data_IF_152637779174
#
_entry.id   IF_152637779174
#
_cell.length_a   1.000
_cell.length_b   1.000
_cell.length_c   1.000
_cell.angle_alpha   90.00
_cell.angle_beta   90.00
_cell.angle_gamma   90.00
#
_symmetry.space_group_name_H-M   'P 1'
#
loop_
_entity.id
_entity.type
_entity.pdbx_description
1 polymer ?
#
# COMPACT_ATOMS: atom_id res chain seq x y z
N UNK A 1 -10.74 17.41 66.72
CA UNK A 1 -10.71 17.51 65.36
C UNK A 1 -10.02 16.49 64.62
N UNK A 2 -9.61 15.26 64.33
CA UNK A 2 -8.52 14.78 63.38
C UNK A 2 -8.46 15.46 61.81
N UNK A 3 -6.90 15.93 62.00
CA UNK A 3 -6.50 16.24 61.05
C UNK A 3 -6.08 15.04 60.19
N UNK A 4 -6.85 14.82 59.49
CA UNK A 4 -6.29 14.03 58.23
C UNK A 4 -4.96 14.25 57.28
N UNK A 5 -3.99 13.59 57.15
CA UNK A 5 -2.99 14.33 57.09
C UNK A 5 -2.93 14.08 55.65
N UNK A 6 -2.84 15.27 55.13
CA UNK A 6 -2.89 15.88 53.58
C UNK A 6 -1.91 15.45 52.59
N UNK A 7 -0.52 14.76 53.50
CA UNK A 7 -0.06 14.01 52.93
C UNK A 7 -0.03 12.51 52.50
N UNK A 8 -1.24 11.74 53.23
CA UNK A 8 -1.63 10.57 53.02
C UNK A 8 -2.48 10.38 52.05
N UNK A 9 -3.40 11.43 51.47
CA UNK A 9 -3.72 11.82 50.40
C UNK A 9 -3.09 11.48 48.75
N UNK A 10 -2.08 12.92 49.13
CA UNK A 10 -1.16 12.97 47.93
C UNK A 10 -0.81 11.38 47.26
N UNK A 11 -0.20 10.62 48.24
CA UNK A 11 0.46 9.45 48.40
C UNK A 11 -0.64 8.27 48.22
N UNK A 12 -1.96 8.46 48.01
CA UNK A 12 -2.51 7.24 47.60
C UNK A 12 -3.10 8.01 45.88
N UNK A 13 -3.32 9.56 45.43
CA UNK A 13 -3.43 10.19 44.51
C UNK A 13 -2.33 9.19 43.62
N UNK A 14 -0.80 9.67 44.06
CA UNK A 14 0.16 9.33 43.16
C UNK A 14 0.13 7.68 42.89
N UNK A 15 -0.16 6.61 43.93
CA UNK A 15 -0.32 5.09 43.42
C UNK A 15 -1.64 4.85 42.39
N UNK A 16 -2.26 5.57 42.81
CA UNK A 16 -3.46 5.53 41.98
C UNK A 16 -3.07 6.01 40.34
N UNK A 17 -2.56 7.34 40.45
CA UNK A 17 -1.92 7.56 39.07
C UNK A 17 -1.23 6.40 38.58
N UNK A 18 0.33 6.26 39.19
CA UNK A 18 0.94 5.07 38.65
C UNK A 18 0.07 3.73 38.37
N UNK A 19 -0.95 3.10 38.90
CA UNK A 19 -1.79 2.09 38.48
C UNK A 19 -2.17 2.44 37.84
N UNK A 20 -2.79 3.49 37.43
CA UNK A 20 -3.60 3.88 35.75
C UNK A 20 -2.34 3.45 34.94
N UNK A 21 -1.66 4.10 34.79
CA UNK A 21 -0.61 4.00 33.61
C UNK A 21 -0.35 3.24 33.53
N UNK A 22 -0.08 1.94 34.32
CA UNK A 22 0.27 0.93 34.23
C UNK A 22 -0.85 0.12 33.20
N UNK A 23 -1.57 0.18 33.87
CA UNK A 23 -3.44 -0.49 33.32
C UNK A 23 -2.88 -0.08 32.08
N UNK A 24 -3.18 1.59 31.69
CA UNK A 24 -2.87 1.14 30.28
C UNK A 24 -1.82 1.04 29.45
N UNK A 25 -0.58 1.01 29.94
CA UNK A 25 0.82 0.38 29.16
C UNK A 25 0.26 -1.10 29.08
N UNK A 26 -0.42 -2.08 29.74
CA UNK A 26 0.01 -3.15 29.66
C UNK A 26 -1.69 -3.06 28.70
N UNK A 27 -2.73 -2.45 28.68
CA UNK A 27 -3.83 -2.58 27.31
C UNK A 27 -2.98 -2.43 26.33
N UNK A 28 -2.14 -1.11 26.18
CA UNK A 28 -1.85 -0.90 25.15
C UNK A 28 -0.55 -1.63 24.11
N UNK A 29 0.30 -2.34 25.12
CA UNK A 29 1.01 -3.56 24.88
C UNK A 29 0.43 -4.80 24.24
N UNK A 30 -0.91 -4.96 24.98
CA UNK A 30 -1.60 -6.46 24.65
C UNK A 30 -2.49 -5.90 23.26
N UNK A 31 -2.66 -4.70 23.04
CA UNK A 31 -2.98 -4.45 22.12
C UNK A 31 -2.40 -3.77 20.72
N UNK A 32 -1.02 -3.98 20.56
CA UNK A 32 -0.26 -2.69 20.31
C UNK A 32 -0.09 -3.45 18.52
N UNK A 33 -0.20 -4.63 18.17
CA UNK A 33 -0.43 -4.76 16.85
C UNK A 33 -1.83 -3.85 16.06
N UNK A 34 -2.93 -4.38 16.89
CA UNK A 34 -3.83 -3.73 16.46
C UNK A 34 -4.21 -2.21 16.55
N UNK A 35 -2.76 -1.15 17.61
CA UNK A 35 -2.91 0.46 17.79
C UNK A 35 -2.12 0.35 15.98
N UNK A 36 -0.79 -0.36 15.99
CA UNK A 36 -0.11 0.22 14.73
C UNK A 36 -0.97 -0.23 13.07
N UNK A 37 -2.04 -1.11 13.61
CA UNK A 37 -2.64 -1.31 12.29
C UNK A 37 -3.67 -0.20 11.99
N UNK A 38 -3.98 0.11 12.90
CA UNK A 38 -4.84 1.25 12.69
C UNK A 38 -4.47 2.75 12.22
N UNK A 39 -3.20 2.70 12.82
CA UNK A 39 -2.28 3.88 12.72
C UNK A 39 -1.65 3.52 11.19
N UNK A 40 -1.52 2.59 10.05
CA UNK A 40 -0.98 2.49 9.25
C UNK A 40 -2.30 2.38 8.14
N UNK A 41 -3.53 2.46 8.79
CA UNK A 41 -4.83 2.55 7.86
C UNK A 41 -5.18 3.97 7.63
N UNK A 42 -4.92 4.61 9.19
CA UNK A 42 -5.74 5.60 8.66
C UNK A 42 -4.30 6.85 8.50
N UNK A 43 -2.99 6.53 8.02
CA UNK A 43 -1.90 7.26 7.52
C UNK A 43 -1.80 6.69 6.26
N UNK A 44 -2.59 5.81 5.44
CA UNK A 44 -2.49 5.04 3.88
C UNK A 44 -2.64 5.89 3.05
N UNK A 45 -3.51 7.34 3.02
CA UNK A 45 -3.41 8.10 2.19
C UNK A 45 -2.84 9.25 2.44
N UNK A 46 -1.85 9.80 3.36
CA UNK A 46 -1.50 11.01 4.05
C UNK A 46 -0.68 11.33 2.69
N UNK A 47 -0.82 12.46 2.24
CA UNK A 47 -0.05 12.88 0.66
C UNK A 47 1.62 12.95 0.81
N UNK A 48 1.72 13.10 1.70
CA UNK A 48 3.59 13.40 2.01
C UNK A 48 4.53 11.56 2.16
N UNK A 49 3.57 10.34 2.22
CA UNK A 49 4.09 9.14 2.06
C UNK A 49 3.39 8.34 1.27
N UNK A 50 2.50 8.72 1.09
CA UNK A 50 1.25 7.78 0.25
C UNK A 50 2.20 7.09 -1.08
N UNK A 51 3.29 7.45 -1.39
CA UNK A 51 4.03 6.66 -2.76
C UNK A 51 4.56 5.46 -1.98
N UNK A 52 5.12 5.75 -0.75
CA UNK A 52 5.90 4.77 -0.20
C UNK A 52 4.61 4.03 0.59
N UNK A 53 3.72 4.49 1.53
CA UNK A 53 2.72 3.50 2.06
C UNK A 53 1.94 2.21 0.79
N UNK A 54 1.89 2.76 0.04
CA UNK A 54 1.60 1.87 -1.33
C UNK A 54 2.46 0.92 -2.02
N UNK A 55 4.03 1.19 -2.11
CA UNK A 55 4.61 0.41 -2.49
C UNK A 55 5.17 -0.50 -1.34
N UNK A 56 4.65 0.01 -0.28
CA UNK A 56 4.90 -1.13 1.14
C UNK A 56 3.98 -1.25 1.84
N UNK A 57 2.52 -1.69 1.28
CA UNK A 57 1.42 -2.51 1.32
C UNK A 57 1.93 -3.58 1.64
N UNK A 58 2.53 -4.45 1.37
CA UNK A 58 2.31 -6.22 1.53
C UNK A 58 3.57 -6.24 2.96
N UNK A 59 4.04 -4.99 3.52
CA UNK A 59 4.75 -4.85 5.22
C UNK A 59 4.16 -4.71 5.55
N UNK A 60 3.12 -3.59 5.83
CA UNK A 60 2.16 -2.77 5.81
C UNK A 60 1.21 -3.08 6.75
N UNK A 61 0.69 -4.40 5.82
CA UNK A 61 -0.96 -5.63 6.04
C UNK A 61 -0.46 -6.30 6.43
N UNK A 62 -1.01 -7.60 7.25
CA UNK A 62 -1.49 -9.01 6.95
C UNK A 62 -1.06 -9.69 5.13
N UNK A 63 0.08 -9.94 4.91
CA UNK A 63 0.52 -10.33 3.65
C UNK A 63 0.22 -11.62 3.42
N UNK A 64 -0.07 -11.85 2.20
CA UNK A 64 0.78 -13.45 1.78
C UNK A 64 1.68 -13.07 0.54
N UNK A 65 2.79 -14.06 0.07
CA UNK A 65 3.67 -13.93 -0.85
C UNK A 65 3.25 -14.50 -1.91
N UNK A 66 3.09 -14.53 -3.29
CA UNK A 66 2.61 -15.41 -4.44
C UNK A 66 4.09 -15.52 -4.84
N UNK A 67 4.83 -16.68 -5.27
CA UNK A 67 6.02 -17.00 -5.30
C UNK A 67 5.86 -16.66 -6.67
N UNK A 68 7.19 -16.17 -7.10
CA UNK A 68 7.56 -15.96 -8.97
C UNK A 68 7.14 -17.48 -9.85
N UNK A 69 6.78 -17.22 -10.72
CA UNK A 69 7.20 -18.85 -11.61
C UNK A 69 8.77 -18.81 -11.59
N UNK A 70 9.42 -20.65 -11.38
CA UNK A 70 10.31 -20.44 -11.80
C UNK A 70 10.78 -20.70 -13.16
N UNK A 71 9.94 -20.96 -14.16
CA UNK A 71 10.17 -20.58 -15.69
C UNK A 71 9.43 -19.32 -16.03
N UNK A 72 9.64 -17.71 -15.62
CA UNK A 72 8.70 -16.84 -16.08
C UNK A 72 9.27 -16.43 -17.77
N UNK A 73 8.29 -16.23 -18.63
CA UNK A 73 7.98 -15.14 -19.32
C UNK A 73 8.83 -13.73 -19.59
N UNK A 74 9.72 -13.65 -20.20
CA UNK A 74 11.18 -12.80 -20.56
C UNK A 74 10.55 -11.78 -21.48
N UNK A 75 9.76 -10.72 -21.80
CA UNK A 75 9.49 -10.02 -22.76
C UNK A 75 11.09 -9.45 -23.45
N UNK A 76 11.03 -9.20 -24.76
CA UNK A 76 11.39 -8.40 -25.26
C UNK A 76 11.67 -7.03 -25.34
N UNK A 77 13.03 -6.76 -25.64
CA UNK A 77 12.85 -5.16 -25.56
C UNK A 77 13.16 -4.13 -26.58
N UNK A 78 12.78 -3.35 -26.79
CA UNK A 78 12.94 -2.12 -27.72
C UNK A 78 12.46 -0.54 -27.07
N UNK A 79 13.32 0.15 -27.35
CA UNK A 79 13.41 1.17 -26.99
C UNK A 79 12.85 2.55 -28.00
N UNK A 80 11.11 2.57 -27.22
CA UNK A 80 10.59 4.00 -28.26
C UNK A 80 10.62 5.05 -27.15
N UNK A 81 10.60 5.97 -27.71
CA UNK A 81 10.32 7.37 -27.00
C UNK A 81 8.87 7.75 -26.90
N UNK A 82 8.40 7.91 -26.07
CA UNK A 82 6.78 8.48 -25.77
C UNK A 82 6.38 9.67 -26.41
N UNK A 83 5.47 10.00 -27.07
CA UNK A 83 5.51 11.21 -27.76
C UNK A 83 5.67 12.30 -26.64
N UNK A 84 5.58 13.70 -27.45
CA UNK A 84 5.81 14.50 -26.25
C UNK A 84 4.54 15.26 -25.98
N UNK A 85 3.73 15.28 -26.83
CA UNK A 85 2.35 15.79 -26.63
C UNK A 85 1.29 14.46 -26.86
N UNK A 86 0.07 14.82 -26.54
CA UNK A 86 -1.49 13.81 -26.71
C UNK A 86 -2.01 15.07 -27.18
N UNK A 87 -3.49 14.70 -28.02
CA UNK A 87 -4.03 15.26 -28.39
C UNK A 87 -5.76 14.72 -27.47
N UNK A 88 -6.19 15.54 -26.85
CA UNK A 88 -7.98 15.00 -26.00
C UNK A 88 -8.60 15.79 -26.06
N UNK A 89 -10.15 15.65 -26.71
CA UNK A 89 -11.40 16.72 -26.49
C UNK A 89 -10.67 18.40 -27.15
N UNK A 90 -9.80 18.01 -28.41
CA UNK A 90 -9.75 19.29 -29.12
C UNK A 90 -8.84 20.42 -28.14
N UNK A 91 -7.84 19.52 -27.35
CA UNK A 91 -6.85 20.28 -26.74
C UNK A 91 -5.75 19.43 -27.13
N UNK A 92 -4.38 20.28 -27.35
CA UNK A 92 -3.09 19.14 -27.10
C UNK A 92 -2.12 19.79 -24.98
N UNK A 93 -2.15 18.65 -25.02
CA UNK A 93 -1.71 18.18 -23.57
C UNK A 93 0.16 17.30 -23.60
N UNK A 94 0.63 18.02 -22.60
CA UNK A 94 2.29 16.94 -22.53
C UNK A 94 1.93 16.25 -21.57
N UNK A 95 2.77 15.06 -22.50
CA UNK A 95 2.71 13.63 -22.02
C UNK A 95 3.71 13.70 -20.28
N UNK A 96 4.81 14.83 -20.49
CA UNK A 96 5.40 14.90 -18.95
C UNK A 96 4.86 15.45 -18.31
N UNK A 97 4.15 16.21 -18.48
CA UNK A 97 3.09 17.24 -17.59
C UNK A 97 2.14 16.02 -16.85
N UNK A 98 1.69 15.56 -17.62
CA UNK A 98 -0.06 14.38 -17.75
C UNK A 98 0.86 13.41 -16.70
N UNK A 99 2.17 12.96 -16.93
CA UNK A 99 2.64 11.94 -16.02
C UNK A 99 3.12 12.96 -14.51
N UNK A 100 3.78 13.69 -14.37
CA UNK A 100 3.79 14.62 -12.94
C UNK A 100 2.46 14.38 -12.07
N UNK A 101 1.68 15.39 -13.18
CA UNK A 101 -0.05 15.97 -12.44
C UNK A 101 -0.64 14.36 -11.48
N UNK A 102 -0.51 13.11 -12.23
CA UNK A 102 -1.30 12.10 -12.20
C UNK A 102 -0.74 11.17 -10.76
N UNK A 103 0.51 12.04 -10.26
CA UNK A 103 1.57 11.44 -9.17
C UNK A 103 1.53 9.55 -10.35
N UNK A 104 1.88 9.76 -11.24
CA UNK A 104 2.19 8.42 -12.03
C UNK A 104 3.98 7.66 -11.27
N UNK A 105 3.57 6.40 -10.90
CA UNK A 105 4.75 6.04 -10.47
C UNK A 105 5.63 4.80 -11.31
N UNK A 106 4.68 4.63 -12.12
CA UNK A 106 5.29 3.37 -13.42
C UNK A 106 4.89 3.40 -14.86
N UNK A 107 5.07 3.98 -15.57
CA UNK A 107 4.49 3.24 -17.28
C UNK A 107 5.09 2.38 -17.63
N UNK A 108 4.22 1.06 -18.43
CA UNK A 108 4.69 0.53 -18.93
C UNK A 108 4.11 0.21 -20.60
N UNK A 109 4.37 0.47 -21.76
CA UNK A 109 3.73 0.29 -22.78
C UNK A 109 4.72 -0.71 -23.67
N UNK A 110 3.54 -2.02 -24.05
CA UNK A 110 4.09 -3.10 -24.48
C UNK A 110 2.66 -3.61 -25.87
N UNK A 111 4.13 -4.31 -26.70
CA UNK A 111 2.90 -4.35 -28.12
C UNK A 111 3.71 -6.09 -28.15
N UNK A 112 2.45 -7.08 -27.81
CA UNK A 112 2.70 -7.95 -28.15
C UNK A 112 3.63 -8.90 -26.92
N UNK A 113 4.85 -9.77 -27.88
CA UNK A 113 6.08 -10.18 -26.21
C UNK A 113 7.21 -8.85 -26.09
N UNK A 114 6.63 -7.68 -26.43
CA UNK A 114 7.30 -6.63 -26.78
C UNK A 114 7.56 -5.69 -25.61
N UNK A 115 8.23 -4.76 -24.70
CA UNK A 115 8.08 -4.09 -23.99
C UNK A 115 8.31 -2.55 -25.28
N UNK A 116 7.73 -1.84 -25.46
CA UNK A 116 8.30 -0.54 -26.23
C UNK A 116 8.72 0.52 -25.38
N UNK A 117 8.22 0.85 -24.28
CA UNK A 117 8.60 1.90 -23.38
C UNK A 117 8.18 1.50 -22.19
N UNK A 118 9.43 1.77 -21.32
CA UNK A 118 9.77 1.27 -19.89
C UNK A 118 10.12 2.56 -18.41
N UNK A 119 9.30 2.84 -17.64
CA UNK A 119 9.95 3.93 -16.88
C UNK A 119 9.14 4.22 -15.75
N UNK A 120 10.19 4.20 -14.68
CA UNK A 120 9.73 4.20 -13.55
C UNK A 120 9.75 5.64 -12.92
N UNK A 121 8.97 6.41 -12.02
CA UNK A 121 9.05 7.58 -11.17
C UNK A 121 9.10 7.61 -9.95
N UNK A 122 9.37 8.77 -8.90
CA UNK A 122 8.62 8.50 -7.80
C UNK A 122 9.98 7.60 -6.83
N UNK A 123 11.35 7.67 -7.22
CA UNK A 123 11.94 6.25 -6.31
C UNK A 123 11.58 4.64 -6.68
N UNK A 124 10.22 4.74 -7.75
CA UNK A 124 10.37 3.29 -8.44
C UNK A 124 11.05 2.89 -9.50
N UNK A 125 11.21 1.49 -9.17
CA UNK A 125 12.28 0.66 -9.94
C UNK A 125 11.53 -0.73 -10.48
N UNK A 126 12.33 -1.27 -11.48
CA UNK A 126 11.10 -2.52 -12.10
C UNK A 126 11.20 -3.67 -10.83
N UNK A 127 12.01 -3.47 -9.87
CA UNK A 127 11.41 -4.57 -8.59
C UNK A 127 11.10 -4.08 -7.56
N UNK A 128 10.16 -2.72 -7.48
CA UNK A 128 9.06 -2.45 -7.07
C UNK A 128 7.46 -2.77 -7.27
N UNK A 129 6.75 -3.11 -5.74
CA UNK A 129 5.87 -3.50 -5.95
C UNK A 129 4.76 -2.82 -6.57
N UNK A 130 3.64 -2.58 -7.16
CA UNK A 130 2.57 -1.43 -7.24
C UNK A 130 1.11 -2.56 -6.52
N UNK A 131 0.72 -1.25 -5.46
CA UNK A 131 -0.69 -1.86 -5.12
C UNK A 131 -1.56 -1.56 -6.12
N UNK A 132 -1.87 -3.33 -6.50
CA UNK A 132 -3.37 -3.12 -7.86
C UNK A 132 -4.51 -3.12 -7.59
N UNK A 133 -4.92 -2.90 -5.83
CA UNK A 133 -6.59 -1.70 -5.80
C UNK A 133 -7.62 -2.74 -6.44
N UNK A 134 -8.27 -2.09 -7.57
CA UNK A 134 -9.65 -2.79 -7.76
C UNK A 134 -9.07 -3.66 -9.15
N UNK A 135 -7.74 -3.63 -9.90
CA UNK A 135 -7.19 -4.12 -10.67
C UNK A 135 -7.08 -5.77 -10.27
N UNK A 136 -6.73 -6.08 -9.27
CA UNK A 136 -6.52 -7.32 -8.61
C UNK A 136 -8.10 -7.91 -8.68
N UNK A 137 -9.19 -7.11 -9.15
CA UNK A 137 -10.31 -8.13 -9.53
C UNK A 137 -10.59 -9.02 -10.22
N UNK A 138 -10.04 -8.54 -11.52
CA UNK A 138 -9.94 -8.93 -12.72
C UNK A 138 -9.23 -10.35 -12.94
N UNK A 139 -8.27 -10.50 -11.97
CA UNK A 139 -7.38 -11.53 -11.67
C UNK A 139 -7.79 -12.44 -11.41
N UNK A 140 -9.04 -12.03 -9.90
CA UNK A 140 -9.69 -13.41 -9.43
C UNK A 140 -10.59 -13.91 -10.18
N UNK A 141 -11.27 -12.81 -11.51
CA UNK A 141 -12.18 -13.45 -12.31
C UNK A 141 -11.58 -14.30 -13.42
N UNK A 142 -10.64 -14.02 -13.68
CA UNK A 142 -10.19 -15.08 -14.68
C UNK A 142 -9.57 -16.33 -14.39
N UNK A 143 -9.09 -16.17 -13.00
CA UNK A 143 -9.20 -17.92 -12.06
C UNK A 143 -9.86 -17.85 -11.66
N UNK A 144 -11.06 -17.57 -11.38
CA UNK A 144 -12.44 -17.90 -10.96
C UNK A 144 -13.12 -19.01 -12.23
N UNK A 145 -13.03 -18.32 -13.52
CA UNK A 145 -13.15 -18.37 -14.71
C UNK A 145 -13.02 -20.03 -15.20
N UNK A 146 -11.40 -19.60 -14.96
CA UNK A 146 -10.33 -21.12 -15.54
C UNK A 146 -11.05 -22.22 -14.07
N UNK A 147 -11.44 -21.74 -13.30
CA UNK A 147 -11.71 -22.56 -12.41
C UNK A 147 -13.35 -23.50 -12.78
N UNK A 148 -14.00 -22.80 -13.15
CA UNK A 148 -15.62 -23.09 -13.69
C UNK A 148 -15.01 -23.93 -14.99
N UNK A 149 -14.29 -23.59 -16.01
CA UNK A 149 -14.67 -23.92 -17.14
C UNK A 149 -13.39 -25.65 -16.83
N UNK A 150 -12.95 -25.42 -15.94
CA UNK A 150 -11.93 -26.69 -15.01
C UNK A 150 -12.71 -28.02 -14.40
N UNK A 151 -14.30 -27.45 -14.00
CA UNK A 151 -14.98 -27.88 -13.59
C UNK A 151 -14.78 -28.10 -11.95
N UNK A 152 -14.18 -27.71 -11.62
CA UNK A 152 -13.89 -27.07 -9.87
C UNK A 152 -14.56 -26.61 -9.48
N UNK A 153 -15.61 -25.54 -9.78
CA UNK A 153 -17.37 -24.25 -9.41
C UNK A 153 -17.86 -25.69 -10.29
N UNK A 154 -18.97 -25.48 -9.69
CA UNK A 154 -20.44 -25.83 -10.44
C UNK A 154 -21.17 -24.17 -10.59
N UNK A 155 -22.06 -24.28 -12.11
CA UNK A 155 -22.56 -23.14 -12.79
C UNK A 155 -23.81 -22.85 -11.87
#
# INVERSE_FOLDING_TARGET
>A
MKGTTRGGMKKKALIVAGASLALLAIVGAFNFNRLIRLYRVVTLFEPDTIEENFRRSGELFDSRIIPRSPRPFVFNRATAALPESYSFNGTTGSVASFIDRTDTTGLIVARDDTILFEKYYRGNTEQSKALGWSVTKSIVSALFGIAVAEGHISD
#
